data_IF_665191947296
#
_entry.id   IF_665191947296
#
_cell.length_a   1.000
_cell.length_b   1.000
_cell.length_c   1.000
_cell.angle_alpha   90.00
_cell.angle_beta   90.00
_cell.angle_gamma   90.00
#
_symmetry.space_group_name_H-M   'P 1'
#
loop_
_entity.id
_entity.type
_entity.pdbx_description
1 polymer ?
#
# COMPACT_ATOMS: atom_id res chain seq x y z
N UNK A 1 5.53 10.26 20.77
CA UNK A 1 4.25 11.41 20.31
C UNK A 1 4.99 11.19 18.65
N UNK A 2 4.10 11.18 17.77
CA UNK A 2 4.02 11.51 16.78
C UNK A 2 4.11 12.21 16.18
N UNK A 3 5.19 13.30 15.12
CA UNK A 3 4.95 14.37 14.67
C UNK A 3 4.32 14.44 13.77
N UNK A 4 2.94 14.92 14.44
CA UNK A 4 2.32 15.19 13.04
C UNK A 4 2.53 16.46 12.03
N UNK A 5 2.69 16.93 10.56
CA UNK A 5 2.84 17.51 9.76
C UNK A 5 1.83 18.76 10.28
N UNK A 6 2.14 19.97 10.19
CA UNK A 6 0.71 20.32 11.19
C UNK A 6 0.89 22.19 10.33
N UNK A 7 1.73 21.94 9.12
CA UNK A 7 1.72 23.25 8.58
C UNK A 7 0.40 23.63 7.06
N UNK A 8 -0.80 24.29 7.71
CA UNK A 8 -1.62 24.30 6.65
C UNK A 8 -1.58 24.65 5.49
N UNK A 9 -0.48 25.27 5.10
CA UNK A 9 -0.30 26.12 3.61
C UNK A 9 0.57 24.52 3.03
N UNK A 10 0.99 23.92 3.29
CA UNK A 10 1.94 22.82 2.58
C UNK A 10 1.08 22.54 1.08
N UNK A 11 1.92 22.72 0.11
CA UNK A 11 1.48 22.76 -0.97
C UNK A 11 2.04 20.70 -1.38
N UNK A 12 0.67 20.36 -1.39
CA UNK A 12 0.92 18.73 -1.26
C UNK A 12 1.48 18.00 -3.08
N UNK A 13 1.44 19.40 -4.01
CA UNK A 13 1.44 18.86 -5.34
C UNK A 13 3.32 18.42 -5.38
N UNK A 14 3.69 18.91 -4.75
CA UNK A 14 5.15 18.56 -4.16
C UNK A 14 5.63 17.64 -3.60
N UNK A 15 4.66 16.81 -3.03
CA UNK A 15 5.38 15.49 -1.79
C UNK A 15 5.14 14.66 -2.79
N UNK A 16 5.47 13.27 -2.87
CA UNK A 16 5.66 12.67 -3.39
C UNK A 16 5.69 11.53 -2.69
N UNK A 17 6.33 11.11 -1.72
CA UNK A 17 5.64 10.46 -0.52
C UNK A 17 5.67 10.49 0.60
N UNK A 18 4.76 9.61 1.48
CA UNK A 18 4.56 10.10 2.96
C UNK A 18 4.91 8.68 3.81
N UNK A 19 5.37 8.67 4.98
CA UNK A 19 6.22 7.52 5.65
C UNK A 19 4.52 7.32 6.73
N UNK A 20 3.49 6.55 6.01
CA UNK A 20 2.54 6.10 6.18
C UNK A 20 3.03 4.50 7.40
N UNK A 21 4.00 4.02 7.45
CA UNK A 21 3.98 3.21 8.85
C UNK A 21 6.17 3.48 8.89
N UNK A 22 5.88 4.01 10.38
CA UNK A 22 7.07 4.36 10.93
C UNK A 22 7.46 3.31 12.12
N UNK A 23 8.21 2.63 12.51
CA UNK A 23 8.95 1.72 13.04
C UNK A 23 8.03 0.69 13.83
N UNK A 24 7.66 1.09 14.70
CA UNK A 24 7.16 0.02 16.07
C UNK A 24 5.51 0.65 16.03
N UNK A 25 5.29 1.82 15.60
CA UNK A 25 3.50 2.42 15.23
C UNK A 25 3.09 2.10 13.79
N UNK A 26 2.90 0.40 13.91
CA UNK A 26 1.89 -0.04 12.89
C UNK A 26 0.82 0.65 12.15
N UNK A 27 -0.41 0.35 12.53
CA UNK A 27 -1.68 0.85 11.79
C UNK A 27 -2.95 1.28 12.64
N UNK A 28 -2.33 1.65 13.87
CA UNK A 28 -3.42 2.50 14.77
C UNK A 28 -3.35 4.04 14.59
N UNK A 29 -4.32 4.85 15.53
CA UNK A 29 -4.63 6.22 15.07
C UNK A 29 -3.13 7.18 15.30
N UNK A 30 -2.10 6.53 15.51
CA UNK A 30 -0.57 7.54 15.51
C UNK A 30 0.36 7.10 14.69
N UNK A 31 0.19 6.08 13.09
CA UNK A 31 0.68 5.64 12.05
C UNK A 31 0.29 7.12 11.84
N UNK A 32 1.31 6.98 10.27
CA UNK A 32 0.93 7.84 9.34
C UNK A 32 0.14 7.50 8.31
N UNK A 33 -0.89 6.46 8.74
CA UNK A 33 -1.74 6.03 7.35
C UNK A 33 -2.71 6.80 7.49
N UNK A 34 -3.81 7.10 8.47
CA UNK A 34 -4.59 8.33 8.59
C UNK A 34 -4.62 9.80 7.53
N UNK A 35 -3.18 10.23 8.30
CA UNK A 35 -2.44 11.10 7.51
C UNK A 35 -2.21 11.03 5.90
N UNK A 36 -2.11 9.94 5.68
CA UNK A 36 -1.91 9.41 4.31
C UNK A 36 -3.19 9.20 3.52
N UNK A 37 -4.12 8.91 3.86
CA UNK A 37 -5.49 8.39 3.72
C UNK A 37 -6.20 9.91 3.29
N UNK A 38 -6.08 11.07 4.64
CA UNK A 38 -6.46 12.34 4.42
C UNK A 38 -6.01 13.08 2.47
N UNK A 39 -4.67 12.32 2.64
CA UNK A 39 -4.34 13.32 1.64
C UNK A 39 -4.67 12.81 0.22
N UNK A 40 -4.72 11.17 0.03
CA UNK A 40 -5.45 10.65 -1.28
C UNK A 40 -7.12 11.04 -1.37
N UNK A 41 -7.61 11.29 -0.20
CA UNK A 41 -9.06 12.10 -0.29
C UNK A 41 -9.58 13.02 -0.64
N UNK A 42 -8.00 13.80 -0.35
CA UNK A 42 -8.25 15.08 -1.14
C UNK A 42 -7.52 15.09 -2.66
N UNK A 43 -7.48 14.01 -3.35
CA UNK A 43 -7.15 14.14 -4.97
C UNK A 43 -5.35 13.92 -4.90
N UNK A 44 -4.26 14.24 -3.67
CA UNK A 44 -3.04 14.34 -3.77
C UNK A 44 -2.87 12.70 -4.40
N UNK A 45 -1.98 12.20 -5.39
CA UNK A 45 -1.13 10.86 -5.36
C UNK A 45 -0.15 10.68 -4.57
N UNK A 46 0.20 10.19 -3.23
CA UNK A 46 1.11 10.04 -2.62
C UNK A 46 1.77 8.37 -2.25
N UNK A 47 2.68 8.30 -2.25
CA UNK A 47 3.42 7.40 -2.26
C UNK A 47 2.96 6.91 -0.51
N UNK A 48 2.82 5.71 -0.15
CA UNK A 48 2.84 5.55 1.27
C UNK A 48 4.31 4.15 1.29
N UNK A 49 5.17 4.87 1.91
CA UNK A 49 6.21 4.01 2.43
C UNK A 49 6.21 3.36 4.12
N UNK A 50 7.58 2.66 4.57
CA UNK A 50 7.74 2.62 5.73
C UNK A 50 9.15 2.52 5.84
N UNK A 51 9.23 2.87 7.08
CA UNK A 51 10.91 3.04 7.65
C UNK A 51 11.14 2.98 8.81
N UNK A 52 12.24 2.21 9.14
CA UNK A 52 12.30 1.40 10.88
C UNK A 52 12.71 2.58 12.04
N UNK A 53 12.74 3.62 11.38
CA UNK A 53 12.84 4.77 12.87
C UNK A 53 14.21 4.48 13.82
N UNK A 54 15.06 3.52 12.80
CA UNK A 54 16.07 2.80 13.92
C UNK A 54 17.16 4.37 14.12
N UNK A 55 17.52 4.11 15.63
CA UNK A 55 18.50 4.78 15.90
C UNK A 55 19.47 4.46 17.22
N UNK A 56 19.55 3.27 16.94
CA UNK A 56 20.66 2.41 17.70
C UNK A 56 21.17 0.94 16.88
N UNK A 57 22.05 1.29 15.84
CA UNK A 57 22.33 0.21 14.94
C UNK A 57 22.92 -1.12 15.79
N UNK A 58 22.78 -0.88 17.21
CA UNK A 58 23.21 -2.32 18.05
C UNK A 58 22.16 -3.08 18.41
N UNK A 59 20.60 -2.37 17.76
CA UNK A 59 19.55 -3.39 18.05
C UNK A 59 19.24 -4.52 17.08
N UNK A 60 18.73 -5.17 18.63
CA UNK A 60 18.75 -6.93 17.96
C UNK A 60 17.69 -7.13 16.43
N UNK A 61 18.18 -7.69 15.46
CA UNK A 61 17.02 -7.79 14.38
C UNK A 61 15.65 -8.20 14.65
N UNK A 62 15.77 -9.02 15.77
CA UNK A 62 14.33 -9.09 15.99
C UNK A 62 13.23 -8.03 16.88
N UNK A 63 14.13 -6.83 16.92
CA UNK A 63 13.18 -5.74 17.60
C UNK A 63 12.33 -4.69 16.47
N UNK A 64 10.99 -4.40 17.00
CA UNK A 64 10.39 -3.97 15.88
C UNK A 64 10.89 -2.12 15.26
N UNK A 65 12.04 -1.97 15.69
CA UNK A 65 12.91 -1.19 14.94
C UNK A 65 14.34 -1.32 14.55
N UNK A 66 14.42 -2.32 14.41
CA UNK A 66 15.32 -2.68 13.80
C UNK A 66 15.37 -2.64 12.07
N UNK A 67 16.85 -2.35 11.56
CA UNK A 67 17.10 -2.13 9.92
C UNK A 67 16.33 -2.58 9.39
N UNK A 68 15.22 -2.41 8.84
CA UNK A 68 14.45 -3.29 7.88
C UNK A 68 13.11 -3.95 8.20
N UNK A 69 12.92 -3.19 9.45
CA UNK A 69 11.49 -3.63 10.06
C UNK A 69 10.94 -2.52 10.81
N UNK A 70 9.86 -1.61 9.72
CA UNK A 70 9.36 -2.45 8.58
C UNK A 70 10.28 -1.82 7.33
N UNK A 71 9.95 -2.87 5.88
CA UNK A 71 10.91 -2.27 4.96
C UNK A 71 9.77 -1.83 4.01
N UNK A 72 10.15 -0.88 2.89
CA UNK A 72 9.81 -0.34 1.88
C UNK A 72 10.20 -1.34 0.32
N UNK A 73 8.94 -2.27 0.04
CA UNK A 73 9.77 -3.26 -0.69
C UNK A 73 9.60 -2.50 -2.54
N UNK A 74 10.15 -2.50 -3.21
CA UNK A 74 9.70 -1.70 -4.52
C UNK A 74 10.06 -2.56 -5.81
N UNK A 75 8.92 -2.03 -6.67
CA UNK A 75 9.32 -2.86 -8.06
C UNK A 75 10.04 -1.85 -8.70
N UNK A 76 10.94 -2.08 -9.39
CA UNK A 76 12.04 -1.25 -10.22
C UNK A 76 12.32 -2.19 -10.98
N UNK A 77 12.76 -1.48 -12.49
CA UNK A 77 13.01 -2.17 -13.75
C UNK A 77 14.18 -2.80 -13.88
N UNK A 78 15.61 -2.19 -13.00
CA UNK A 78 16.08 -2.97 -12.53
C UNK A 78 17.05 -2.66 -11.62
N UNK A 79 18.12 -3.66 -10.61
CA UNK A 79 18.92 -3.03 -9.28
C UNK A 79 19.70 -1.76 -9.75
N UNK A 80 19.25 -0.58 -9.61
CA UNK A 80 19.65 0.83 -9.47
C UNK A 80 19.24 1.70 -9.11
N UNK A 81 20.05 2.79 -8.53
CA UNK A 81 19.34 4.09 -7.72
C UNK A 81 18.39 4.51 -7.93
N UNK A 82 18.40 4.74 -9.39
CA UNK A 82 17.43 5.39 -10.19
C UNK A 82 16.19 4.87 -10.35
N UNK A 83 16.24 3.31 -10.83
CA UNK A 83 14.91 2.54 -11.05
C UNK A 83 14.30 2.19 -9.57
N UNK A 84 15.16 2.24 -8.69
CA UNK A 84 14.19 2.09 -7.14
C UNK A 84 13.56 3.48 -6.94
N UNK A 85 14.58 4.55 -7.07
CA UNK A 85 13.64 5.81 -6.88
C UNK A 85 12.42 6.68 -7.97
N UNK A 86 12.79 5.89 -8.91
CA UNK A 86 11.42 5.62 -9.73
C UNK A 86 10.47 5.38 -9.42
N UNK A 87 10.58 3.74 -9.12
CA UNK A 87 9.61 3.33 -8.11
C UNK A 87 9.02 3.78 -7.06
N UNK A 88 9.63 4.14 -6.58
CA UNK A 88 8.93 5.26 -5.41
C UNK A 88 8.18 6.25 -5.41
N UNK A 89 8.86 7.35 -6.62
CA UNK A 89 7.93 7.92 -6.91
C UNK A 89 6.74 7.71 -7.74
N UNK A 90 6.85 6.45 -8.74
CA UNK A 90 5.74 5.96 -9.69
C UNK A 90 4.43 5.32 -8.02
N UNK A 91 4.78 5.06 -7.30
CA UNK A 91 4.17 4.27 -6.04
C UNK A 91 4.21 2.75 -6.27
N UNK A 92 4.74 2.09 -6.92
CA UNK A 92 5.33 0.56 -7.35
C UNK A 92 5.82 0.22 -6.15
N UNK A 93 5.17 0.41 -5.01
CA UNK A 93 5.64 -0.44 -3.52
C UNK A 93 4.62 -0.62 -3.16
N UNK A 94 5.15 -1.87 -1.92
CA UNK A 94 4.13 -1.59 -0.65
C UNK A 94 5.56 -2.21 0.39
N UNK A 95 4.41 -1.94 1.63
CA UNK A 95 5.52 -2.47 2.61
C UNK A 95 5.42 -3.32 3.59
N UNK A 96 6.74 -4.06 3.80
CA UNK A 96 6.77 -5.47 4.25
C UNK A 96 6.99 -5.20 5.69
N UNK A 97 6.05 -4.86 6.73
CA UNK A 97 5.90 -4.80 8.25
C UNK A 97 7.18 -5.20 8.81
N UNK A 98 7.36 -6.94 8.67
CA UNK A 98 8.30 -7.31 9.61
C UNK A 98 9.44 -7.87 8.84
N UNK A 99 9.59 -7.00 7.48
CA UNK A 99 10.69 -7.34 6.70
C UNK A 99 11.21 -8.14 6.02
N UNK A 100 10.66 -9.68 6.10
CA UNK A 100 10.67 -10.89 5.97
C UNK A 100 11.66 -10.87 5.04
N UNK A 101 11.54 -9.72 3.62
CA UNK A 101 12.22 -10.31 2.68
C UNK A 101 11.95 -11.43 1.59
N UNK A 102 11.32 -12.04 1.65
CA UNK A 102 10.27 -12.95 0.90
C UNK A 102 8.82 -12.90 0.65
N UNK A 103 7.92 -12.30 1.13
CA UNK A 103 6.65 -11.88 1.07
C UNK A 103 6.33 -11.14 -0.10
N UNK A 104 5.60 -10.95 -0.59
CA UNK A 104 5.43 -10.22 -2.30
C UNK A 104 3.52 -9.66 -2.75
N UNK A 105 3.30 -8.87 -2.79
CA UNK A 105 1.96 -8.08 -2.60
C UNK A 105 2.14 -8.01 -4.35
N UNK A 106 1.44 -8.34 -5.31
CA UNK A 106 1.01 -7.58 -6.36
C UNK A 106 -0.48 -6.99 -6.49
N UNK A 107 -1.03 -5.89 -6.78
CA UNK A 107 -2.42 -5.21 -6.89
C UNK A 107 -2.52 -4.81 -8.25
N UNK A 108 -3.37 -5.39 -9.20
CA UNK A 108 -3.63 -4.76 -10.59
C UNK A 108 -4.88 -4.79 -11.04
N UNK A 109 -4.99 -3.76 -11.53
CA UNK A 109 -6.92 -3.49 -12.21
C UNK A 109 -6.47 -3.59 -13.53
N UNK A 110 -7.84 -3.69 -14.17
CA UNK A 110 -8.41 -3.57 -15.78
C UNK A 110 -9.46 -2.69 -15.83
N UNK A 111 -9.25 -1.81 -17.17
CA UNK A 111 -10.83 -1.71 -17.29
C UNK A 111 -10.26 -1.03 -18.89
N UNK A 112 -11.23 -1.59 -19.59
CA UNK A 112 -11.44 -1.86 -21.63
C UNK A 112 -10.70 -2.45 -21.47
N UNK A 113 -9.45 -1.96 -22.62
CA UNK A 113 -8.19 -1.93 -22.64
C UNK A 113 -6.80 -1.47 -21.73
N UNK A 114 -7.86 -0.97 -20.63
CA UNK A 114 -6.60 -0.08 -19.58
C UNK A 114 -6.06 -0.94 -18.55
N UNK A 115 -4.71 -0.83 -18.23
CA UNK A 115 -4.17 -1.49 -17.09
C UNK A 115 -3.28 -0.72 -15.69
N UNK A 116 -3.32 -1.13 -14.63
CA UNK A 116 -3.01 -0.70 -13.85
C UNK A 116 -2.47 -1.47 -12.99
N UNK A 117 -1.05 -0.85 -12.00
CA UNK A 117 -0.72 -1.65 -10.98
C UNK A 117 -0.87 -0.53 -9.80
N UNK A 118 -0.28 -1.15 -8.83
CA UNK A 118 -0.11 -0.31 -7.38
C UNK A 118 0.60 1.30 -7.87
N UNK A 119 0.37 2.12 -7.46
CA UNK A 119 0.43 3.77 -8.16
C UNK A 119 -0.26 3.98 -9.59
N UNK A 120 -0.65 3.32 -10.37
CA UNK A 120 -0.89 3.62 -11.48
C UNK A 120 -2.61 4.52 -11.43
N UNK A 121 -2.83 5.00 -12.15
CA UNK A 121 -4.03 5.25 -12.73
C UNK A 121 -5.06 4.85 -13.75
N UNK A 122 -5.92 4.23 -13.40
CA UNK A 122 -7.11 3.58 -14.57
C UNK A 122 -8.42 4.68 -14.88
N UNK A 123 -8.03 4.79 -15.69
CA UNK A 123 -9.66 5.55 -16.05
C UNK A 123 -10.83 4.12 -16.19
N UNK A 124 -12.02 4.89 -15.75
CA UNK A 124 -13.28 3.99 -15.46
C UNK A 124 -14.31 4.27 -15.58
N UNK A 125 -14.94 4.67 -16.58
CA UNK A 125 -16.20 5.58 -17.22
C UNK A 125 -17.55 5.03 -16.11
N UNK A 126 -18.56 5.86 -15.68
CA UNK A 126 -19.95 5.53 -15.20
C UNK A 126 -20.39 4.14 -15.61
N UNK A 127 -20.82 2.88 -15.03
CA UNK A 127 -21.76 2.14 -15.24
C UNK A 127 -20.42 0.92 -16.01
N UNK A 128 -19.20 0.87 -16.42
CA UNK A 128 -18.02 0.41 -16.51
C UNK A 128 -17.36 -0.45 -15.33
N UNK A 129 -17.14 -1.20 -15.64
CA UNK A 129 -16.73 -2.84 -14.52
C UNK A 129 -14.75 -2.54 -14.49
N UNK A 130 -14.55 -2.34 -13.61
CA UNK A 130 -12.94 -2.87 -13.52
C UNK A 130 -12.62 -4.36 -12.80
N UNK A 131 -11.82 -4.86 -13.38
CA UNK A 131 -11.43 -6.05 -12.59
C UNK A 131 -10.08 -6.27 -11.97
N UNK A 132 -10.31 -6.26 -11.13
CA UNK A 132 -8.87 -6.19 -10.00
C UNK A 132 -8.25 -7.83 -9.64
N UNK A 133 -7.35 -7.44 -9.39
CA UNK A 133 -6.27 -8.94 -9.02
C UNK A 133 -5.47 -8.32 -7.88
N UNK A 134 -5.65 -9.31 -6.64
CA UNK A 134 -4.18 -9.62 -5.83
C UNK A 134 -3.82 -11.13 -5.83
N UNK A 135 -1.99 -10.76 -6.01
CA UNK A 135 -1.37 -11.71 -5.91
C UNK A 135 -0.60 -12.07 -4.14
N UNK A 136 -0.58 -12.68 -3.88
CA UNK A 136 -0.02 -12.60 -2.71
C UNK A 136 0.97 -13.97 -2.61
N UNK A 137 2.34 -13.87 -2.05
CA UNK A 137 3.41 -14.96 -2.20
C UNK A 137 3.57 -14.84 -0.20
N UNK A 138 4.16 -15.67 -0.09
CA UNK A 138 4.59 -15.86 1.55
C UNK A 138 3.98 -15.62 2.51
N UNK A 139 2.54 -15.38 2.09
CA UNK A 139 1.40 -15.25 3.11
C UNK A 139 0.73 -15.98 3.82
N UNK A 140 1.09 -17.43 3.76
CA UNK A 140 -0.44 -18.36 4.02
C UNK A 140 -0.83 -18.15 5.77
N UNK A 141 -1.70 -18.46 5.85
CA UNK A 141 -2.79 -18.47 6.89
C UNK A 141 -3.44 -16.82 7.34
N UNK A 142 -2.55 -16.05 6.39
CA UNK A 142 -3.04 -14.23 6.49
C UNK A 142 -4.07 -14.35 5.85
N UNK A 143 -4.83 -12.82 5.40
CA UNK A 143 -5.86 -12.41 4.69
C UNK A 143 -5.75 -11.50 3.99
N UNK A 144 -6.19 -11.05 2.77
CA UNK A 144 -6.30 -9.47 2.10
C UNK A 144 -7.31 -8.72 3.19
N UNK A 145 -7.60 -7.61 2.94
CA UNK A 145 -8.17 -6.52 3.02
C UNK A 145 -8.05 -5.30 2.18
N UNK A 146 -9.96 -5.08 1.24
CA UNK A 146 -9.50 -3.82 0.45
C UNK A 146 -10.09 -2.68 1.43
N UNK A 147 -9.11 -1.89 0.90
CA UNK A 147 -9.65 -0.53 0.90
C UNK A 147 -9.85 0.33 0.15
N UNK A 148 -10.99 1.21 0.33
CA UNK A 148 -11.78 1.92 -1.12
C UNK A 148 -11.82 3.41 0.54
N UNK A 149 -10.90 4.76 -0.62
CA UNK A 149 -11.30 5.69 0.06
C UNK A 149 -11.39 6.05 1.58
N UNK A 150 -10.73 5.06 2.37
CA UNK A 150 -9.98 4.71 3.68
C UNK A 150 -11.23 4.00 4.31
N UNK A 151 -11.92 3.68 3.77
CA UNK A 151 -12.73 2.34 4.64
C UNK A 151 -12.39 0.94 3.76
N UNK A 152 -12.77 -0.12 4.87
CA UNK A 152 -12.27 -1.59 4.81
C UNK A 152 -14.03 -1.84 4.12
N UNK A 153 -13.46 -2.35 2.99
CA UNK A 153 -15.01 -2.91 2.12
C UNK A 153 -15.01 -4.60 1.97
N UNK A 154 -16.11 -5.00 1.53
CA UNK A 154 -16.69 -6.41 1.35
C UNK A 154 -15.96 -6.55 0.23
N UNK A 155 -15.21 -5.88 -0.86
CA UNK A 155 -14.94 -6.72 -1.95
C UNK A 155 -13.70 -7.71 -1.74
N UNK A 156 -13.97 -8.67 -3.10
CA UNK A 156 -12.90 -9.61 -2.89
C UNK A 156 -12.87 -10.53 -2.06
N UNK A 157 -12.43 -11.78 -1.78
CA UNK A 157 -12.26 -13.29 -1.10
C UNK A 157 -11.03 -12.55 -0.31
N UNK A 158 -11.88 -12.43 1.20
CA UNK A 158 -11.12 -12.38 1.73
C UNK A 158 -10.50 -13.62 3.06
N UNK A 159 -11.00 -14.74 2.32
CA UNK A 159 -10.45 -16.03 2.98
C UNK A 159 -9.16 -15.85 3.10
N UNK A 160 -8.66 -16.84 4.49
CA UNK A 160 -7.24 -17.01 4.95
C UNK A 160 -6.49 -17.77 3.58
N UNK A 161 -5.72 -17.01 3.30
CA UNK A 161 -4.57 -17.94 2.08
C UNK A 161 -4.14 -19.05 2.63
N UNK A 162 -4.43 -19.93 1.42
CA UNK A 162 -3.52 -21.18 1.66
C UNK A 162 -2.36 -21.65 0.63
N UNK A 163 -1.24 -21.99 1.11
CA UNK A 163 -0.31 -22.29 1.13
C UNK A 163 0.36 -20.97 0.76
N UNK A 164 1.70 -21.31 -0.59
CA UNK A 164 2.83 -19.98 -0.32
C UNK A 164 2.24 -18.87 -1.30
N UNK A 165 1.43 -19.51 -2.37
CA UNK A 165 1.01 -18.41 -3.35
C UNK A 165 -0.62 -18.15 -3.44
N UNK A 166 -1.35 -17.67 -3.50
CA UNK A 166 -2.61 -16.88 -3.44
C UNK A 166 -3.34 -15.72 -4.40
N UNK A 167 -4.32 -16.18 -5.04
CA UNK A 167 -4.79 -15.34 -6.43
C UNK A 167 -5.87 -14.65 -6.23
N UNK A 168 -6.65 -13.56 -5.66
CA UNK A 168 -7.92 -12.77 -5.42
C UNK A 168 -8.04 -12.19 -6.67
N UNK A 169 -9.45 -12.16 -7.45
CA UNK A 169 -9.88 -11.63 -8.29
C UNK A 169 -11.21 -11.06 -7.60
N UNK A 170 -11.08 -9.66 -8.15
CA UNK A 170 -13.08 -9.07 -7.93
C UNK A 170 -13.31 -8.01 -8.85
N UNK A 171 -14.42 -7.77 -8.84
CA UNK A 171 -15.02 -6.21 -9.80
C UNK A 171 -15.42 -5.75 -8.89
N UNK A 172 -15.30 -4.44 -9.17
CA UNK A 172 -15.31 -3.27 -9.18
C UNK A 172 -16.28 -2.34 -9.74
N UNK A 173 -17.85 -2.30 -10.33
CA UNK A 173 -18.77 -0.99 -10.51
C UNK A 173 -18.40 0.00 -10.27
N UNK A 174 -17.59 0.80 -11.91
CA UNK A 174 -17.12 2.22 -11.55
C UNK A 174 -18.91 3.07 -11.86
N UNK A 175 -18.43 4.47 -10.90
CA UNK A 175 -19.48 5.22 -11.09
C UNK A 175 -19.25 6.40 -11.85
N UNK A 176 -17.48 6.48 -12.52
CA UNK A 176 -17.12 7.80 -13.18
C UNK A 176 -16.57 8.46 -12.26
N UNK A 177 -16.42 8.65 -11.01
CA UNK A 177 -15.87 9.47 -9.96
C UNK A 177 -14.61 9.28 -9.89
N UNK A 178 -13.56 10.11 -8.72
CA UNK A 178 -12.79 9.60 -8.48
C UNK A 178 -12.27 8.90 -7.37
N UNK A 179 -11.83 7.42 -7.18
CA UNK A 179 -11.43 7.00 -6.55
C UNK A 179 -9.87 6.21 -5.86
N UNK A 180 -9.60 5.57 -4.75
CA UNK A 180 -8.86 4.61 -4.90
C UNK A 180 -9.05 3.80 -3.72
N UNK A 181 -8.25 2.43 -4.62
CA UNK A 181 -8.08 0.96 -3.88
C UNK A 181 -6.99 0.89 -3.64
N UNK A 182 -6.77 0.39 -2.38
CA UNK A 182 -5.12 -0.50 -1.58
C UNK A 182 -5.69 -1.37 -1.14
N UNK A 183 -4.29 -2.54 -0.75
CA UNK A 183 -5.12 -4.19 0.28
C UNK A 183 -3.91 -3.57 1.26
N UNK A 184 -4.59 -3.93 2.47
CA UNK A 184 -3.81 -4.75 3.55
C UNK A 184 -3.61 -5.98 3.23
N UNK A 185 -2.51 -6.70 4.23
CA UNK A 185 -2.60 -8.20 4.25
C UNK A 185 -2.23 -8.31 5.87
N UNK A 186 -3.15 -8.58 6.72
CA UNK A 186 -3.49 -8.93 7.56
C UNK A 186 -3.30 -10.73 8.19
N UNK A 187 -2.62 -10.72 9.22
CA UNK A 187 -2.22 -12.05 10.17
C UNK A 187 -3.96 -12.82 10.65
N UNK A 188 -4.38 -13.74 11.01
CA UNK A 188 -5.13 -14.12 11.44
C UNK A 188 -5.79 -13.91 12.98
N UNK A 189 -5.06 -13.06 13.62
CA UNK A 189 -5.04 -12.14 14.77
C UNK A 189 -5.20 -10.62 14.68
N UNK A 190 -5.29 -10.22 13.03
CA UNK A 190 -5.99 -9.26 12.77
C UNK A 190 -4.39 -8.35 12.51
N UNK A 191 -3.39 -8.54 12.75
CA UNK A 191 -2.23 -7.84 13.07
C UNK A 191 -1.80 -7.12 11.55
N UNK A 192 -1.48 -5.95 10.95
CA UNK A 192 -0.98 -5.61 10.29
C UNK A 192 0.48 -6.23 9.27
N UNK A 193 0.44 -7.29 8.58
CA UNK A 193 1.77 -7.74 7.88
C UNK A 193 2.24 -6.94 6.95
N UNK A 194 1.16 -6.39 5.90
CA UNK A 194 1.81 -5.83 4.46
C UNK A 194 0.67 -4.38 4.46
N UNK A 195 1.13 -3.45 3.89
CA UNK A 195 0.38 -2.29 3.57
C UNK A 195 0.58 -2.49 2.14
N UNK A 196 -0.65 -2.19 0.76
CA UNK A 196 -0.33 -1.86 -0.45
C UNK A 196 -0.17 -0.22 -0.34
N UNK A 197 0.09 -0.11 -1.79
CA UNK A 197 0.29 1.30 -1.97
C UNK A 197 -1.32 1.24 -3.02
N UNK A 198 -1.91 2.61 -3.40
CA UNK A 198 -3.42 2.51 -4.16
C UNK A 198 -3.22 2.37 -5.70
N UNK A 199 -4.45 1.61 -6.28
CA UNK A 199 -4.55 2.20 -7.27
C UNK A 199 -5.54 3.51 -7.78
N UNK A 200 -5.22 4.13 -8.40
CA UNK A 200 -5.95 5.15 -8.35
C UNK A 200 -7.23 5.47 -9.75
N UNK A 201 -8.38 5.77 -9.45
CA UNK A 201 -9.46 5.33 -10.23
C UNK A 201 -9.85 6.92 -10.77
N UNK A 202 -10.30 7.22 -11.99
CA UNK A 202 -10.31 8.64 -12.47
C UNK A 202 -9.52 10.33 -11.69
N UNK A 203 -8.44 9.84 -11.41
CA UNK A 203 -7.36 11.01 -10.98
C UNK A 203 -7.07 11.63 -11.84
#
# INVERSE_FOLDING_TARGET
MGCGWSVPDTDFSRVTSVEAINGGSLDGPRSGIPFWEDKLNKGFRLTGVGGSDNHDADYPPQTRSAVGHPATVVYAANLSERAILDGVRAGHVFVDIEGSGNRMLEFTAQAGTGKASMGDQLQCADGQQAGFSITMTALEGAHPEVIRDGEVTTLGDQSAVTGNEAKRDFNFACDGKRHWLRVNVRSAEGKLLVLGNPIYLNF
#
